data_IF_381971013667
#
_entry.id   IF_381971013667
#
_cell.length_a   1.000
_cell.length_b   1.000
_cell.length_c   1.000
_cell.angle_alpha   90.00
_cell.angle_beta   90.00
_cell.angle_gamma   90.00
#
_symmetry.space_group_name_H-M   'P 1'
#
loop_
_entity.id
_entity.type
_entity.pdbx_description
1 polymer ?
#
# COMPACT_ATOMS: atom_id res chain seq x y z
N UNK A 1 28.65 -22.65 9.15
CA UNK A 1 26.69 -22.80 9.10
C UNK A 1 26.58 -21.91 10.72
N UNK A 2 25.91 -21.24 10.37
CA UNK A 2 25.89 -19.98 11.40
C UNK A 2 24.40 -20.32 11.90
N UNK A 3 24.22 -21.30 12.67
CA UNK A 3 22.66 -21.34 12.81
C UNK A 3 22.57 -20.36 14.01
N UNK A 4 22.03 -19.24 14.07
CA UNK A 4 21.58 -18.14 14.61
C UNK A 4 20.12 -18.38 15.60
N UNK A 5 20.20 -18.94 16.46
CA UNK A 5 18.82 -18.68 17.38
C UNK A 5 17.95 -18.13 17.07
N UNK A 6 17.37 -18.48 15.89
CA UNK A 6 15.98 -17.97 15.70
C UNK A 6 14.74 -18.36 16.13
N UNK A 7 14.30 -17.67 17.35
CA UNK A 7 13.26 -18.09 17.68
C UNK A 7 12.26 -18.48 16.82
N UNK A 8 11.33 -19.22 17.30
CA UNK A 8 10.03 -19.51 16.55
C UNK A 8 9.37 -18.69 16.18
N UNK A 9 8.74 -18.37 15.07
CA UNK A 9 7.98 -16.84 14.86
C UNK A 9 6.41 -16.97 15.56
N UNK A 10 5.93 -17.88 16.02
CA UNK A 10 4.87 -18.13 16.80
C UNK A 10 5.10 -18.13 18.28
N UNK A 11 6.72 -17.81 18.46
CA UNK A 11 6.64 -17.63 20.08
C UNK A 11 6.31 -16.24 20.22
N UNK A 12 7.68 -15.21 18.78
CA UNK A 12 6.98 -13.86 18.73
C UNK A 12 5.57 -13.39 19.06
N UNK A 13 5.24 -14.03 17.95
CA UNK A 13 3.24 -13.41 17.85
C UNK A 13 2.66 -13.55 19.21
N UNK A 14 3.15 -14.48 19.96
CA UNK A 14 2.35 -14.70 21.20
C UNK A 14 2.79 -13.59 22.23
N UNK A 15 4.11 -13.55 22.09
CA UNK A 15 4.57 -12.30 23.22
C UNK A 15 4.42 -10.94 22.54
N UNK A 16 4.19 -10.48 21.24
CA UNK A 16 3.35 -9.48 20.52
C UNK A 16 2.24 -9.24 21.32
N UNK A 17 1.41 -10.54 21.36
CA UNK A 17 0.16 -10.06 21.76
C UNK A 17 -0.04 -9.93 23.43
N UNK A 18 0.77 -10.51 23.79
CA UNK A 18 0.78 -10.13 25.25
C UNK A 18 1.63 -9.05 25.86
N UNK A 19 1.83 -8.51 25.27
CA UNK A 19 2.47 -6.79 25.14
C UNK A 19 1.50 -5.88 24.78
N UNK A 20 0.52 -6.25 23.90
CA UNK A 20 -0.41 -5.51 23.26
C UNK A 20 -1.48 -5.46 24.24
N UNK A 21 -1.79 -6.77 25.00
CA UNK A 21 -3.03 -6.71 25.97
C UNK A 21 -2.49 -5.97 27.43
N UNK A 22 -1.64 -6.52 27.46
CA UNK A 22 -0.55 -5.14 29.10
C UNK A 22 -0.74 -3.61 28.18
N UNK A 23 -0.54 -3.61 27.33
CA UNK A 23 -0.37 -1.70 26.78
C UNK A 23 -1.71 -0.92 26.66
N UNK A 24 -2.93 -2.43 26.26
CA UNK A 24 -4.15 -1.77 25.80
C UNK A 24 -5.18 -1.56 27.30
N UNK A 25 -4.34 -2.59 28.53
CA UNK A 25 -5.10 -2.45 29.88
C UNK A 25 -4.17 -1.16 30.46
N UNK A 26 -2.96 -0.79 30.01
CA UNK A 26 -2.69 0.74 30.99
C UNK A 26 -3.06 1.90 30.23
N UNK A 27 -3.90 1.86 28.98
CA UNK A 27 -4.38 3.04 27.98
C UNK A 27 -5.28 3.24 28.67
N UNK A 28 -6.24 1.57 29.40
CA UNK A 28 -7.74 1.76 29.79
C UNK A 28 -7.54 2.79 30.59
N UNK A 29 -6.53 2.07 31.48
CA UNK A 29 -6.80 2.56 32.97
C UNK A 29 -5.85 4.27 33.14
N UNK A 30 -4.84 4.48 32.56
CA UNK A 30 -4.48 6.11 32.48
C UNK A 30 -4.82 6.79 31.64
N UNK A 31 -5.71 6.39 30.76
CA UNK A 31 -6.11 7.40 29.25
C UNK A 31 -7.53 8.28 29.49
N UNK A 32 -7.41 9.01 30.17
CA UNK A 32 -8.74 9.96 30.12
C UNK A 32 -9.37 9.73 28.46
N UNK A 33 -10.85 10.17 28.18
CA UNK A 33 -10.83 10.12 27.21
C UNK A 33 -11.31 11.81 27.18
N UNK A 34 -9.86 12.25 26.21
CA UNK A 34 -9.60 13.94 26.19
C UNK A 34 -10.27 14.29 24.65
N UNK A 35 -11.16 13.57 24.17
CA UNK A 35 -11.95 14.09 23.07
C UNK A 35 -13.15 14.66 23.34
N UNK A 36 -13.80 13.72 24.56
CA UNK A 36 -15.23 13.96 24.88
C UNK A 36 -16.05 14.00 24.22
N UNK A 37 -16.32 13.00 23.11
CA UNK A 37 -17.10 12.95 22.34
C UNK A 37 -18.74 13.55 22.37
N UNK A 38 -19.48 14.31 22.08
CA UNK A 38 -20.76 14.76 22.34
C UNK A 38 -20.91 16.11 23.30
N UNK A 39 -19.80 16.57 24.25
CA UNK A 39 -19.50 17.36 25.02
C UNK A 39 -19.55 18.60 23.92
N UNK A 40 -19.90 19.82 24.30
CA UNK A 40 -19.63 21.35 23.90
C UNK A 40 -17.76 20.92 23.41
N UNK A 41 -17.44 21.68 22.38
CA UNK A 41 -16.19 21.68 22.07
C UNK A 41 -15.22 20.63 21.66
N UNK A 42 -15.93 19.43 21.47
CA UNK A 42 -15.45 17.88 21.41
C UNK A 42 -14.63 17.72 19.98
N UNK A 43 -15.40 18.90 19.06
CA UNK A 43 -14.68 19.18 17.49
C UNK A 43 -13.12 19.09 17.49
N UNK A 44 -13.12 20.56 18.36
CA UNK A 44 -11.79 20.95 18.49
C UNK A 44 -10.90 20.35 19.36
N UNK A 45 -11.50 19.84 19.97
CA UNK A 45 -10.21 18.69 20.60
C UNK A 45 -10.34 17.23 20.27
N UNK A 46 -11.00 17.04 19.22
CA UNK A 46 -10.59 15.97 18.19
C UNK A 46 -9.60 16.02 16.97
N UNK A 47 -9.70 17.23 16.92
CA UNK A 47 -8.90 17.53 15.99
C UNK A 47 -7.74 18.08 16.23
N UNK A 48 -7.76 18.89 17.31
CA UNK A 48 -6.07 18.98 18.29
C UNK A 48 -5.31 17.47 18.66
N UNK A 49 -5.71 16.74 19.27
CA UNK A 49 -5.53 15.18 19.89
C UNK A 49 -5.37 14.27 19.06
N UNK A 50 -6.25 14.04 18.02
CA UNK A 50 -6.00 13.39 16.77
C UNK A 50 -5.08 13.44 15.49
N UNK A 51 -5.36 14.46 15.44
CA UNK A 51 -4.93 15.57 13.88
C UNK A 51 -3.87 16.13 13.98
N UNK A 52 -3.12 16.91 15.37
CA UNK A 52 -2.67 18.07 15.69
C UNK A 52 -3.00 19.17 14.94
N UNK A 53 -3.91 19.38 14.60
CA UNK A 53 -4.36 21.01 14.16
C UNK A 53 -5.14 21.34 14.87
N UNK A 54 -4.87 22.98 15.34
CA UNK A 54 -5.01 23.68 15.95
C UNK A 54 -6.21 24.32 16.05
N UNK A 55 -6.57 24.89 16.67
CA UNK A 55 -8.10 25.67 17.10
C UNK A 55 -8.21 26.83 16.07
N UNK A 56 -8.76 26.56 15.22
CA UNK A 56 -8.40 28.34 14.30
C UNK A 56 -7.82 27.39 13.06
N UNK A 57 -7.32 26.37 12.43
CA UNK A 57 -6.59 26.00 11.31
C UNK A 57 -7.54 25.30 10.38
N UNK A 58 -8.43 26.34 9.97
CA UNK A 58 -9.78 25.81 9.12
C UNK A 58 -9.67 25.69 7.82
N UNK A 59 -8.07 25.64 7.36
CA UNK A 59 -7.54 25.57 5.82
C UNK A 59 -7.14 23.86 6.31
N UNK A 60 -6.43 23.92 7.21
CA UNK A 60 -6.18 21.86 7.54
C UNK A 60 -7.29 21.19 7.53
N UNK A 61 -7.88 21.90 8.35
CA UNK A 61 -8.98 20.89 8.43
C UNK A 61 -10.16 20.89 7.15
N UNK A 62 -10.01 21.89 6.58
CA UNK A 62 -10.75 21.56 4.62
C UNK A 62 -9.75 20.69 4.16
N UNK A 63 -8.38 20.85 4.37
CA UNK A 63 -7.42 19.96 3.69
C UNK A 63 -7.66 18.56 4.29
N UNK A 64 -8.49 17.84 5.64
CA UNK A 64 -8.65 16.82 5.74
C UNK A 64 -9.99 16.46 5.58
N UNK A 65 -10.52 17.09 5.36
CA UNK A 65 -12.25 16.96 4.66
C UNK A 65 -11.86 16.39 3.14
N UNK A 66 -10.97 17.27 2.65
CA UNK A 66 -10.57 17.14 0.79
C UNK A 66 -10.50 16.06 0.81
N UNK A 67 -9.03 15.57 1.25
CA UNK A 67 -8.29 14.65 0.95
C UNK A 67 -8.95 12.84 1.56
N UNK A 68 -9.98 13.32 2.02
CA UNK A 68 -11.43 12.41 2.61
C UNK A 68 -12.05 11.96 1.57
N UNK A 69 -12.72 12.84 0.90
CA UNK A 69 -13.53 12.99 0.00
C UNK A 69 -12.57 12.56 -1.58
N UNK A 70 -11.37 13.16 -1.69
CA UNK A 70 -10.61 11.95 -2.55
C UNK A 70 -10.71 11.01 -2.57
N UNK A 71 -10.22 10.15 -1.09
CA UNK A 71 -10.21 8.84 -1.14
C UNK A 71 -11.15 7.93 -1.49
N UNK A 72 -12.27 8.57 -0.89
CA UNK A 72 -14.27 7.93 -1.34
C UNK A 72 -13.55 7.90 -2.78
N UNK A 73 -13.76 9.06 -3.86
CA UNK A 73 -13.47 8.95 -5.04
C UNK A 73 -12.55 7.80 -5.93
N UNK A 74 -11.18 8.03 -5.10
CA UNK A 74 -10.13 6.89 -5.53
C UNK A 74 -10.61 5.33 -4.92
N UNK A 75 -11.62 5.34 -4.42
CA UNK A 75 -12.14 3.58 -4.05
C UNK A 75 -13.09 3.69 -5.08
N UNK A 76 -13.87 4.34 -5.46
CA UNK A 76 -14.63 4.39 -5.94
C UNK A 76 -14.16 3.82 -7.50
N UNK A 77 -13.44 4.75 -8.04
CA UNK A 77 -12.64 4.47 -9.45
C UNK A 77 -11.90 3.20 -9.69
N UNK A 78 -11.26 2.79 -8.01
CA UNK A 78 -10.64 1.60 -7.95
C UNK A 78 -11.67 0.60 -8.27
N UNK A 79 -12.78 0.24 -8.08
CA UNK A 79 -13.47 -0.46 -8.25
C UNK A 79 -14.52 -0.26 -9.34
N UNK A 80 -14.79 1.01 -9.92
CA UNK A 80 -15.91 1.02 -11.09
C UNK A 80 -15.39 2.10 -11.68
N UNK A 81 -14.24 2.84 -11.96
CA UNK A 81 -13.27 3.75 -12.70
C UNK A 81 -13.32 3.61 -13.87
N UNK A 82 -13.41 4.21 -15.19
CA UNK A 82 -13.03 4.28 -15.80
C UNK A 82 -11.64 5.63 -16.28
N UNK A 83 -11.00 4.83 -17.31
CA UNK A 83 -10.04 5.88 -18.14
C UNK A 83 -10.85 6.81 -18.70
N UNK A 84 -11.19 8.02 -18.79
CA UNK A 84 -12.03 8.84 -19.55
C UNK A 84 -12.13 8.24 -21.16
N UNK A 85 -13.33 7.91 -22.09
CA UNK A 85 -13.25 7.68 -23.38
C UNK A 85 -13.67 6.56 -24.02
N UNK A 86 -13.26 5.49 -23.44
CA UNK A 86 -13.60 4.24 -24.00
C UNK A 86 -14.49 3.09 -23.03
N UNK A 87 -16.04 2.81 -23.61
CA UNK A 87 -16.62 1.93 -22.19
C UNK A 87 -16.25 0.16 -22.51
N UNK A 88 -15.61 -0.36 -21.52
CA UNK A 88 -14.90 -1.52 -20.68
C UNK A 88 -14.07 -2.08 -21.53
N UNK A 89 -13.49 -3.29 -20.74
CA UNK A 89 -13.70 -3.44 -19.41
C UNK A 89 -12.39 -3.35 -18.42
N UNK A 90 -12.88 -3.38 -17.33
CA UNK A 90 -12.25 -3.32 -16.00
C UNK A 90 -11.07 -2.07 -15.29
N UNK A 91 -11.90 -2.18 -13.90
CA UNK A 91 -11.55 -0.55 -13.17
C UNK A 91 -10.34 -1.01 -12.62
N UNK A 92 -9.65 0.21 -12.83
CA UNK A 92 -8.13 0.34 -12.61
C UNK A 92 -7.69 1.10 -10.93
N UNK A 93 -6.57 0.73 -10.58
CA UNK A 93 -5.99 1.79 -9.51
C UNK A 93 -5.94 3.41 -10.56
N UNK A 94 -6.90 4.53 -9.52
CA UNK A 94 -6.67 5.63 -10.66
C UNK A 94 -5.65 6.67 -10.19
N UNK A 95 -4.63 5.85 -9.22
CA UNK A 95 -3.45 6.60 -8.59
C UNK A 95 -2.69 5.39 -7.42
N UNK A 96 -1.92 4.65 -8.38
CA UNK A 96 -0.72 4.21 -6.99
C UNK A 96 0.18 4.75 -6.22
N UNK A 97 0.10 6.32 -6.23
CA UNK A 97 1.04 6.87 -5.48
C UNK A 97 -0.09 7.87 -4.50
N UNK A 98 -1.10 8.31 -4.94
CA UNK A 98 -2.30 8.79 -3.97
C UNK A 98 -2.20 8.28 -2.47
N UNK A 99 -2.30 8.30 -1.31
CA UNK A 99 -2.67 7.91 -0.35
C UNK A 99 -3.56 9.01 0.81
N UNK A 100 -3.95 8.38 1.40
CA UNK A 100 -4.60 9.87 2.97
C UNK A 100 -3.86 10.14 3.63
N UNK A 101 -3.14 11.34 3.72
CA UNK A 101 -2.13 11.75 4.43
C UNK A 101 -2.75 11.86 6.04
N UNK A 102 -3.50 11.25 6.79
CA UNK A 102 -3.92 11.45 7.74
C UNK A 102 -4.04 10.20 8.44
N UNK A 103 -4.19 9.89 10.25
CA UNK A 103 -4.02 8.71 10.49
C UNK A 103 -5.93 8.38 11.02
N UNK A 104 -6.63 9.59 10.63
CA UNK A 104 -8.23 9.99 11.07
C UNK A 104 -8.50 10.45 10.31
N UNK A 105 -10.35 9.98 10.26
CA UNK A 105 -11.23 10.64 9.31
C UNK A 105 -11.28 12.13 9.91
N UNK A 106 -12.16 12.82 8.82
CA UNK A 106 -12.66 13.79 9.49
C UNK A 106 -14.11 13.73 10.19
N UNK A 107 -14.99 14.43 10.96
CA UNK A 107 -16.66 14.69 11.40
C UNK A 107 -16.99 14.85 10.12
N UNK A 108 -18.44 14.04 10.14
CA UNK A 108 -19.20 13.87 8.79
C UNK A 108 -19.73 15.36 8.73
N UNK A 109 -19.83 16.11 9.92
CA UNK A 109 -20.50 17.70 9.62
C UNK A 109 -19.42 18.45 9.17
N UNK A 110 -18.19 18.15 8.66
CA UNK A 110 -16.97 19.13 7.89
C UNK A 110 -16.80 18.40 6.09
N UNK A 111 -17.80 17.37 6.25
CA UNK A 111 -18.00 17.03 4.36
C UNK A 111 -19.17 17.76 4.12
N UNK A 112 -19.06 18.69 4.41
CA UNK A 112 -19.84 20.04 3.48
C UNK A 112 -19.22 21.01 2.41
N UNK A 113 -19.74 21.46 1.75
CA UNK A 113 -19.52 21.68 0.71
C UNK A 113 -18.93 21.08 -1.05
N UNK A 114 -19.55 19.65 -0.51
CA UNK A 114 -18.97 18.89 -2.08
C UNK A 114 -18.63 19.17 -3.06
N UNK A 115 -19.55 19.84 -3.89
CA UNK A 115 -18.93 20.89 -4.92
C UNK A 115 -17.92 21.65 -5.68
N UNK A 116 -17.31 22.42 -3.98
CA UNK A 116 -16.28 22.88 -4.49
C UNK A 116 -14.92 21.51 -3.77
N UNK A 117 -15.12 20.22 -3.54
CA UNK A 117 -14.09 19.41 -3.23
C UNK A 117 -14.33 18.28 -4.74
N UNK A 118 -15.30 18.68 -5.49
CA UNK A 118 -15.09 17.61 -6.46
C UNK A 118 -13.96 17.73 -7.47
N UNK A 119 -13.51 19.49 -7.24
CA UNK A 119 -12.34 19.53 -7.89
C UNK A 119 -10.86 18.79 -7.42
N UNK A 120 -11.20 18.25 -6.08
CA UNK A 120 -9.88 17.74 -5.61
C UNK A 120 -10.23 15.54 -6.13
N UNK A 121 -10.93 15.61 -6.78
CA UNK A 121 -11.38 14.16 -7.21
C UNK A 121 -10.94 14.46 -8.98
N UNK A 122 -11.23 15.08 -9.37
CA UNK A 122 -10.77 15.39 -10.52
C UNK A 122 -9.55 15.33 -11.25
N UNK A 123 -8.32 15.26 -10.54
CA UNK A 123 -6.78 15.37 -10.14
C UNK A 123 -6.24 14.32 -10.15
N UNK A 124 -6.09 13.12 -10.45
CA UNK A 124 -5.27 11.81 -10.05
C UNK A 124 -4.49 11.36 -11.38
N UNK A 125 -3.14 11.44 -10.43
CA UNK A 125 -1.74 11.26 -11.48
C UNK A 125 -1.69 9.33 -11.37
N UNK A 126 -1.73 8.57 -12.83
CA UNK A 126 -1.85 7.56 -12.29
C UNK A 126 -0.12 6.55 -11.53
N UNK A 127 0.58 7.58 -11.86
CA UNK A 127 1.98 6.90 -11.62
C UNK A 127 2.25 5.58 -11.82
N UNK A 128 3.47 4.95 -11.00
CA UNK A 128 3.75 3.85 -11.20
C UNK A 128 3.76 2.91 -10.04
N UNK A 129 3.62 1.83 -10.06
CA UNK A 129 3.56 1.03 -9.00
C UNK A 129 4.68 0.64 -7.99
N UNK A 130 5.45 0.29 -7.10
CA UNK A 130 6.99 0.33 -6.45
C UNK A 130 7.23 -0.81 -7.12
N UNK A 131 8.34 -1.30 -7.13
CA UNK A 131 8.70 -2.37 -7.58
C UNK A 131 9.18 -2.98 -6.31
N UNK A 132 8.93 -4.21 -6.75
CA UNK A 132 9.00 -5.63 -5.35
C UNK A 132 9.51 -5.41 -3.91
N UNK A 133 11.16 -5.14 -3.98
CA UNK A 133 12.05 -4.41 -3.03
C UNK A 133 11.37 -3.10 -2.33
N UNK A 134 11.13 -2.56 -2.97
CA UNK A 134 10.71 -1.01 -2.78
C UNK A 134 9.43 -1.19 -1.98
N UNK A 135 8.63 -1.81 -2.26
CA UNK A 135 7.44 -1.99 -1.90
C UNK A 135 7.19 -2.87 -0.56
N UNK A 136 8.32 -3.77 -0.02
CA UNK A 136 8.82 -4.31 0.87
C UNK A 136 9.24 -3.72 1.98
N UNK A 137 10.16 -2.74 1.49
CA UNK A 137 11.01 -1.60 2.61
C UNK A 137 9.54 -0.48 2.77
N UNK A 138 8.42 -0.79 2.24
CA UNK A 138 7.53 0.85 2.59
C UNK A 138 6.73 -0.43 3.49
N UNK A 139 6.78 -1.22 3.39
CA UNK A 139 5.63 -2.11 4.67
C UNK A 139 6.19 -2.60 5.47
N UNK A 140 7.51 -3.54 5.49
CA UNK A 140 7.67 -4.17 6.22
C UNK A 140 9.04 -3.09 7.33
N UNK A 141 8.55 -4.12 8.50
CA UNK A 141 9.27 -2.95 9.54
C UNK A 141 10.54 -4.21 9.67
N UNK A 142 11.63 -3.01 10.67
CA UNK A 142 13.17 -3.76 10.50
C UNK A 142 13.27 -5.12 10.78
N UNK A 143 12.65 -5.17 11.87
CA UNK A 143 12.59 -6.96 12.61
C UNK A 143 12.50 -7.96 11.35
N UNK A 144 11.74 -7.80 10.23
CA UNK A 144 11.79 -8.74 8.99
C UNK A 144 12.66 -8.00 8.27
N UNK A 145 13.98 -7.32 8.37
CA UNK A 145 14.86 -6.92 7.53
C UNK A 145 15.12 -7.69 6.24
N UNK A 146 15.08 -9.41 7.15
CA UNK A 146 16.00 -10.22 6.35
C UNK A 146 15.29 -11.01 5.32
N UNK A 147 14.05 -10.51 4.92
CA UNK A 147 13.64 -10.60 3.74
C UNK A 147 13.98 -10.05 2.35
N UNK A 148 14.77 -8.54 3.16
CA UNK A 148 15.85 -8.05 1.68
C UNK A 148 17.27 -8.19 1.52
N UNK A 149 17.46 -8.40 0.22
CA UNK A 149 18.76 -8.27 0.28
C UNK A 149 20.12 -7.56 0.93
N UNK A 150 21.27 -7.15 1.40
CA UNK A 150 21.93 -7.00 1.91
C UNK A 150 22.11 -5.23 2.28
N UNK A 151 22.31 -4.99 0.79
CA UNK A 151 22.41 -3.65 0.97
C UNK A 151 20.89 -2.89 0.87
N UNK A 152 20.04 -3.14 1.14
CA UNK A 152 18.36 -3.05 1.08
C UNK A 152 18.39 -3.01 2.89
N UNK A 153 18.56 -4.20 3.20
CA UNK A 153 18.31 -4.18 4.70
C UNK A 153 19.29 -3.19 5.18
N UNK A 154 20.27 -2.62 5.40
CA UNK A 154 21.17 -1.71 6.03
C UNK A 154 20.71 -0.56 5.94
N UNK A 155 19.58 -0.44 4.50
CA UNK A 155 18.80 1.66 4.72
C UNK A 155 18.05 1.05 6.26
N UNK A 156 17.15 -0.16 5.96
CA UNK A 156 16.75 0.18 7.80
C UNK A 156 17.00 -0.62 8.93
N UNK A 157 18.16 -0.82 9.18
CA UNK A 157 18.45 -1.22 10.27
C UNK A 157 19.60 -0.40 10.71
N UNK A 158 20.03 0.48 9.73
CA UNK A 158 21.61 1.50 10.19
C UNK A 158 20.89 2.31 10.79
N UNK A 159 21.29 3.07 12.16
CA UNK A 159 20.74 4.10 12.61
C UNK A 159 21.49 5.59 11.78
N UNK A 160 22.58 5.54 10.88
CA UNK A 160 23.12 6.64 9.67
C UNK A 160 22.60 6.79 8.48
N UNK A 161 21.55 5.88 8.17
CA UNK A 161 20.62 5.65 7.33
C UNK A 161 19.88 6.63 6.98
N UNK A 162 19.76 7.43 5.60
CA UNK A 162 19.35 8.54 5.18
C UNK A 162 18.18 8.54 5.25
N UNK A 163 17.12 7.51 5.67
CA UNK A 163 15.56 7.03 5.67
C UNK A 163 15.45 6.42 7.11
N UNK A 164 15.88 6.20 7.96
CA UNK A 164 16.07 5.88 9.35
C UNK A 164 15.23 6.17 10.08
N UNK A 165 14.15 7.30 9.95
CA UNK A 165 13.30 7.83 10.38
C UNK A 165 11.86 6.86 9.87
N UNK A 166 11.99 6.46 8.81
CA UNK A 166 10.60 5.10 8.29
C UNK A 166 10.61 4.49 9.20
N UNK A 167 11.51 3.85 10.10
CA UNK A 167 11.45 2.61 10.60
C UNK A 167 11.47 2.70 12.90
N UNK A 168 11.34 3.41 12.71
CA UNK A 168 10.90 3.60 14.11
C UNK A 168 10.65 2.29 15.07
N UNK A 169 11.36 1.78 16.21
CA UNK A 169 11.31 0.48 16.76
C UNK A 169 10.15 0.92 17.73
N UNK A 170 10.23 1.82 18.26
CA UNK A 170 8.49 2.04 18.92
C UNK A 170 7.88 2.85 18.38
N UNK A 171 6.62 2.63 18.46
CA UNK A 171 5.60 3.81 18.16
C UNK A 171 4.25 3.92 19.10
N UNK A 172 3.33 5.07 19.05
CA UNK A 172 2.29 5.49 19.98
C UNK A 172 1.10 4.32 19.27
N UNK A 173 0.62 3.39 19.60
CA UNK A 173 -0.73 3.35 19.23
C UNK A 173 -1.96 4.04 19.87
N UNK A 174 -3.09 4.26 19.27
CA UNK A 174 -4.43 5.37 20.16
C UNK A 174 -5.37 4.06 19.91
N UNK A 175 -6.05 3.57 21.47
CA UNK A 175 -6.90 2.61 20.88
C UNK A 175 -8.43 2.89 20.16
N UNK A 176 -7.95 4.86 20.65
CA UNK A 176 -9.55 5.42 19.55
C UNK A 176 -11.01 5.31 19.82
N UNK A 177 -11.03 4.68 21.29
CA UNK A 177 -12.48 4.19 21.80
C UNK A 177 -12.16 2.54 21.74
N UNK A 178 -11.36 1.51 21.03
CA UNK A 178 -11.71 0.52 20.98
C UNK A 178 -11.38 -0.25 22.43
N UNK A 179 -11.84 -1.78 22.30
CA UNK A 179 -11.54 -2.51 23.38
C UNK A 179 -10.37 -3.99 23.20
N UNK A 180 -9.66 -3.41 22.29
CA UNK A 180 -8.54 -4.32 21.36
C UNK A 180 -7.67 -3.78 20.49
N UNK A 181 -6.91 -4.40 21.40
CA UNK A 181 -5.08 -3.30 20.82
C UNK A 181 -4.97 -3.45 18.74
N UNK A 182 -5.33 -4.35 18.57
CA UNK A 182 -5.54 -4.67 16.79
C UNK A 182 -6.39 -3.66 16.28
N UNK A 183 -6.88 -2.95 17.08
CA UNK A 183 -8.20 -1.77 16.26
C UNK A 183 -7.96 -0.90 16.46
N UNK A 184 -6.49 -0.90 17.13
CA UNK A 184 -6.37 0.28 17.58
C UNK A 184 -5.30 0.98 16.31
N UNK A 185 -5.20 2.15 16.21
CA UNK A 185 -4.41 3.31 15.26
C UNK A 185 -3.18 3.04 15.69
N UNK A 186 -2.33 2.36 14.26
CA UNK A 186 -0.57 2.50 14.73
C UNK A 186 -0.53 3.80 14.17
N UNK A 187 0.45 4.64 15.02
CA UNK A 187 0.36 6.28 15.05
C UNK A 187 2.29 6.17 13.71
N UNK A 188 2.56 5.62 12.78
CA UNK A 188 3.76 5.53 12.10
C UNK A 188 4.24 6.92 11.41
N UNK A 189 5.05 7.04 11.20
CA UNK A 189 5.13 8.52 10.26
C UNK A 189 5.03 7.65 8.53
N UNK A 190 4.11 8.38 8.15
CA UNK A 190 4.11 8.10 6.62
C UNK A 190 5.34 8.52 5.49
N UNK A 191 5.75 7.41 4.93
CA UNK A 191 6.96 7.28 4.00
C UNK A 191 7.24 8.31 3.28
N UNK A 192 8.07 8.98 2.62
CA UNK A 192 8.14 10.02 1.59
C UNK A 192 8.88 8.98 0.41
N UNK A 193 8.06 8.59 0.01
CA UNK A 193 8.01 8.12 -1.57
C UNK A 193 9.29 8.42 -2.04
N UNK A 194 9.59 9.54 -2.71
CA UNK A 194 10.46 10.24 -3.70
C UNK A 194 12.05 10.11 -2.63
N UNK A 195 12.15 10.10 -1.37
CA UNK A 195 12.99 9.96 -0.73
C UNK A 195 13.47 8.07 -0.90
N UNK A 196 12.39 7.37 -0.30
CA UNK A 196 12.72 6.17 -0.56
C UNK A 196 13.08 5.60 -1.90
N UNK A 197 12.58 6.03 -2.80
CA UNK A 197 12.86 5.86 -4.21
C UNK A 197 14.27 5.94 -4.75
N UNK A 198 14.80 7.13 -4.57
CA UNK A 198 15.99 7.57 -4.45
C UNK A 198 16.78 6.97 -3.75
N UNK A 199 17.45 6.55 -2.20
CA UNK A 199 18.31 5.69 -1.32
C UNK A 199 18.15 3.98 -2.29
N UNK A 200 16.79 3.54 -2.69
CA UNK A 200 16.79 2.35 -3.12
C UNK A 200 16.67 2.03 -4.52
N UNK A 201 17.26 3.07 -5.69
CA UNK A 201 17.79 3.07 -6.56
C UNK A 201 19.07 3.16 -6.17
N UNK A 202 20.01 3.82 -5.64
CA UNK A 202 20.87 4.06 -5.26
C UNK A 202 21.76 2.78 -4.76
N UNK A 203 20.98 2.29 -3.40
CA UNK A 203 21.09 0.41 -3.36
C UNK A 203 21.46 -0.67 -4.26
N UNK A 204 20.21 0.21 -5.50
CA UNK A 204 20.00 -1.32 -6.01
C UNK A 204 21.29 -1.54 -7.21
N UNK A 205 22.39 -0.65 -7.36
CA UNK A 205 23.59 -1.31 -7.87
C UNK A 205 24.17 -2.03 -7.40
N UNK A 206 24.70 -2.13 -6.11
CA UNK A 206 25.27 -3.07 -5.16
C UNK A 206 24.66 -4.35 -4.99
N UNK A 207 23.33 -4.96 -5.42
CA UNK A 207 22.34 -6.12 -5.79
C UNK A 207 23.03 -7.12 -6.08
N UNK A 208 23.00 -8.37 -5.73
CA UNK A 208 22.98 -9.73 -6.55
C UNK A 208 22.62 -9.93 -7.94
N UNK A 209 22.63 -10.73 -9.08
CA UNK A 209 21.71 -10.65 -10.02
C UNK A 209 20.63 -11.23 -9.81
N UNK A 210 20.62 -12.19 -8.57
CA UNK A 210 19.19 -12.87 -8.20
C UNK A 210 18.32 -12.05 -7.77
N UNK A 211 19.07 -10.91 -6.78
CA UNK A 211 18.28 -9.98 -6.18
C UNK A 211 17.41 -9.08 -7.55
N UNK A 212 18.43 -8.69 -8.61
CA UNK A 212 18.00 -7.79 -9.27
C UNK A 212 17.07 -8.41 -10.09
N UNK A 213 17.01 -9.97 -10.24
CA UNK A 213 15.93 -10.34 -11.53
C UNK A 213 14.33 -10.72 -10.20
N UNK A 214 14.88 -10.93 -9.17
CA UNK A 214 13.12 -11.06 -8.21
C UNK A 214 12.61 -9.33 -8.26
N UNK A 215 13.11 -8.33 -8.60
CA UNK A 215 12.99 -6.87 -8.50
C UNK A 215 11.88 -6.75 -9.64
N UNK A 216 11.33 -7.74 -10.37
CA UNK A 216 10.79 -7.18 -12.11
C UNK A 216 9.13 -7.78 -11.49
N UNK A 217 8.54 -6.72 -12.56
CA UNK A 217 7.07 -7.52 -12.31
C UNK A 217 7.06 -9.05 -13.37
N UNK A 218 6.33 -10.00 -12.75
CA UNK A 218 6.00 -11.40 -13.52
C UNK A 218 5.09 -11.09 -14.38
N UNK A 219 4.62 -12.04 -15.93
CA UNK A 219 4.00 -12.01 -16.48
C UNK A 219 2.98 -13.07 -15.44
N UNK A 220 1.60 -13.29 -16.60
CA UNK A 220 0.30 -13.78 -16.01
C UNK A 220 0.64 -15.34 -16.88
N UNK A 221 0.97 -15.78 -15.96
CA UNK A 221 0.80 -17.45 -16.70
C UNK A 221 -0.63 -18.26 -17.18
N UNK A 222 -1.36 -18.44 -17.93
CA UNK A 222 -2.06 -19.59 -17.98
C UNK A 222 -1.94 -20.99 -18.22
N UNK A 223 -2.26 -21.71 -17.89
CA UNK A 223 -2.43 -23.37 -18.09
C UNK A 223 -3.54 -24.39 -18.58
N UNK A 224 -3.34 -24.64 -19.75
CA UNK A 224 -4.36 -25.61 -20.55
C UNK A 224 -4.31 -26.95 -20.70
N UNK A 225 -5.43 -27.71 -20.63
CA UNK A 225 -4.52 -29.06 -20.88
C UNK A 225 -4.63 -29.50 -22.43
N UNK A 226 -4.14 -30.32 -22.37
CA UNK A 226 -3.64 -30.85 -24.29
C UNK A 226 -4.70 -30.76 -24.81
N UNK A 227 -5.68 -31.64 -23.63
CA UNK A 227 -7.32 -32.01 -25.31
C UNK A 227 -8.07 -30.63 -25.57
N UNK A 228 -7.68 -29.18 -24.55
CA UNK A 228 -8.28 -28.23 -25.21
C UNK A 228 -7.82 -27.77 -26.60
N UNK A 229 -8.94 -26.98 -26.96
CA UNK A 229 -8.82 -26.36 -28.68
C UNK A 229 -8.41 -25.00 -27.94
N UNK A 230 -7.82 -24.82 -26.92
CA UNK A 230 -6.93 -23.38 -26.70
C UNK A 230 -5.35 -23.58 -26.48
N UNK A 231 -5.16 -25.07 -26.46
CA UNK A 231 -3.73 -25.19 -26.22
C UNK A 231 -3.16 -25.34 -28.03
N UNK A 232 -4.11 -25.68 -29.00
CA UNK A 232 -3.27 -25.91 -30.32
C UNK A 232 -2.80 -24.60 -30.44
N UNK A 233 -3.76 -23.66 -29.80
CA UNK A 233 -3.15 -21.76 -30.20
C UNK A 233 -2.27 -21.46 -29.58
N UNK A 234 -1.81 -21.66 -28.17
CA UNK A 234 -0.78 -21.28 -27.44
C UNK A 234 0.29 -22.12 -28.13
N UNK A 235 0.25 -23.52 -28.69
CA UNK A 235 1.36 -24.12 -29.13
C UNK A 235 1.77 -23.28 -30.33
N UNK A 236 0.90 -23.26 -31.07
CA UNK A 236 1.20 -22.25 -32.75
C UNK A 236 1.98 -21.29 -32.12
N UNK A 237 1.63 -20.41 -31.15
CA UNK A 237 2.30 -18.90 -30.65
C UNK A 237 3.46 -19.24 -30.11
N UNK A 238 3.42 -19.94 -29.21
CA UNK A 238 4.88 -20.39 -28.87
C UNK A 238 5.92 -20.79 -29.69
N UNK A 239 5.52 -21.25 -30.94
CA UNK A 239 6.36 -22.15 -31.72
C UNK A 239 6.73 -21.26 -32.93
N UNK A 240 6.14 -20.33 -32.95
CA UNK A 240 5.78 -18.68 -34.10
C UNK A 240 7.01 -17.99 -33.45
N UNK A 241 7.21 -18.16 -32.21
CA UNK A 241 8.02 -16.75 -31.16
C UNK A 241 8.81 -17.51 -30.67
N UNK A 242 9.04 -18.61 -31.11
CA UNK A 242 10.57 -19.53 -30.20
C UNK A 242 12.17 -18.95 -30.02
N UNK A 243 12.46 -17.67 -30.71
CA UNK A 243 13.13 -16.81 -30.81
C UNK A 243 13.17 -15.95 -29.48
N UNK A 244 11.43 -15.97 -28.75
CA UNK A 244 11.48 -14.87 -27.73
C UNK A 244 11.49 -15.70 -26.59
N UNK A 245 12.53 -15.22 -25.53
CA UNK A 245 12.21 -16.06 -24.35
C UNK A 245 10.81 -15.84 -24.05
N UNK A 246 10.50 -16.41 -22.78
CA UNK A 246 9.17 -16.40 -21.76
C UNK A 246 8.53 -15.16 -21.05
N UNK A 247 9.40 -13.97 -20.96
CA UNK A 247 8.99 -13.00 -20.54
C UNK A 247 8.68 -12.08 -21.61
N UNK A 248 9.41 -11.43 -22.90
CA UNK A 248 8.90 -11.45 -24.22
C UNK A 248 7.40 -12.24 -24.64
N UNK A 249 7.61 -12.91 -24.84
CA UNK A 249 6.53 -13.87 -25.60
C UNK A 249 4.70 -13.23 -24.58
N UNK A 250 5.29 -12.61 -23.66
CA UNK A 250 4.04 -12.58 -22.92
C UNK A 250 3.15 -10.84 -22.99
N UNK A 251 4.39 -10.11 -23.41
CA UNK A 251 3.86 -8.85 -24.51
C UNK A 251 3.14 -8.98 -25.66
N UNK A 252 3.11 -10.40 -26.56
CA UNK A 252 2.23 -10.22 -27.38
C UNK A 252 0.90 -10.18 -27.52
N UNK A 253 -0.02 -9.28 -27.73
CA UNK A 253 -1.32 -9.07 -27.81
C UNK A 253 -1.84 -9.92 -28.57
N UNK A 254 -2.25 -11.28 -28.07
CA UNK A 254 -3.23 -12.03 -29.25
C UNK A 254 -4.50 -12.34 -28.88
N UNK A 255 -5.63 -12.01 -29.44
CA UNK A 255 -7.30 -12.39 -28.71
C UNK A 255 -7.11 -13.94 -29.60
N UNK A 256 -7.38 -14.81 -28.51
CA UNK A 256 -7.66 -16.36 -28.61
C UNK A 256 -8.77 -16.48 -29.44
N UNK A 257 -8.84 -17.35 -30.28
CA UNK A 257 -9.75 -17.91 -31.75
C UNK A 257 -10.84 -18.88 -31.21
N UNK A 258 -9.99 -19.67 -30.21
CA UNK A 258 -10.95 -20.32 -29.89
C UNK A 258 -11.94 -20.49 -28.36
N UNK A 259 -11.80 -19.51 -27.68
CA UNK A 259 -12.96 -18.60 -27.10
C UNK A 259 -12.22 -17.66 -26.68
N UNK A 260 -13.24 -16.73 -27.64
CA UNK A 260 -13.64 -15.23 -27.56
C UNK A 260 -13.17 -14.79 -26.11
N UNK A 261 -14.23 -15.46 -24.66
CA UNK A 261 -14.33 -14.95 -23.53
C UNK A 261 -13.51 -14.25 -22.97
N UNK A 262 -11.96 -15.31 -23.36
CA UNK A 262 -10.85 -15.65 -22.67
C UNK A 262 -10.46 -14.47 -22.89
N UNK A 263 -10.53 -13.39 -23.85
CA UNK A 263 -9.67 -12.18 -24.01
C UNK A 263 -10.33 -10.92 -22.95
N UNK A 264 -11.35 -11.47 -22.25
CA UNK A 264 -11.85 -10.46 -21.80
C UNK A 264 -11.24 -10.83 -19.63
N UNK A 265 -10.52 -11.99 -20.20
CA UNK A 265 -9.84 -12.30 -18.78
C UNK A 265 -8.37 -12.45 -18.62
N UNK A 266 -8.02 -12.28 -20.04
CA UNK A 266 -6.61 -12.60 -20.27
C UNK A 266 -5.73 -10.66 -20.06
N UNK A 267 -6.97 -9.93 -20.40
CA UNK A 267 -6.50 -8.68 -20.28
C UNK A 267 -6.28 -8.10 -18.50
N UNK A 268 -5.58 -8.15 -17.37
CA UNK A 268 -5.72 -7.56 -16.54
C UNK A 268 -5.79 -5.88 -16.77
N UNK A 269 -4.65 -5.46 -17.40
CA UNK A 269 -4.22 -4.37 -17.67
C UNK A 269 -4.12 -4.00 -19.17
N UNK A 270 -5.07 -3.47 -19.62
CA UNK A 270 -4.50 -2.20 -20.99
C UNK A 270 -3.92 -1.16 -20.56
N UNK A 271 -2.48 -0.94 -20.55
CA UNK A 271 -2.11 0.30 -20.51
C UNK A 271 -2.28 1.23 -21.54
#
# INVERSE_FOLDING_TARGET
RVRGDMRPFGAVLDDAQKNADAALKEELEEGGDLVRLGEPGWKDRYYQHKLGVGMGDDEKRREVAAEYVKGLCWVLRYYYGTNEGKALPNAGVPSWTWYYPFHYAPPASDLIGLVRLEKACRGMTLGEPFSPLMQLMAVLPPQSAHALPGPLRELMTTATSPIADFYPTTFKQDLNGAHAAWKAVPLLPFIEQDRLRREVETAKTALRDEARARNRFGPIYMYVAPEDSLARELWALAEANKHLDGYEITRIMREPEADRSLALLLSPYHS
#
